data_IF_416818589603
#
_entry.id   IF_416818589603
#
_cell.length_a   1.000
_cell.length_b   1.000
_cell.length_c   1.000
_cell.angle_alpha   90.00
_cell.angle_beta   90.00
_cell.angle_gamma   90.00
#
_symmetry.space_group_name_H-M   'P 1'
#
loop_
_entity.id
_entity.type
_entity.pdbx_description
1 polymer ?
#
# COMPACT_ATOMS: atom_id res chain seq x y z
N UNK A 1 -0.30 -3.81 13.76
CA UNK A 1 0.74 -5.36 14.46
C UNK A 1 1.72 -5.92 15.28
N UNK A 2 1.37 -6.46 15.88
CA UNK A 2 2.49 -7.23 17.01
C UNK A 2 3.64 -8.03 16.74
N UNK A 3 4.42 -8.61 16.75
CA UNK A 3 5.48 -9.11 16.36
C UNK A 3 6.41 -9.76 17.70
N UNK A 4 6.73 -11.20 17.46
CA UNK A 4 7.92 -11.73 18.17
C UNK A 4 9.53 -12.40 17.64
N UNK A 5 9.84 -12.50 18.21
CA UNK A 5 11.17 -13.27 17.47
C UNK A 5 11.79 -13.98 18.65
N UNK A 6 12.58 -14.74 17.98
CA UNK A 6 13.17 -15.59 19.20
C UNK A 6 13.96 -16.87 18.14
N UNK A 7 15.07 -17.49 18.26
CA UNK A 7 15.92 -18.69 18.28
C UNK A 7 15.47 -20.11 19.13
N UNK A 8 14.84 -20.52 18.42
CA UNK A 8 14.18 -22.23 19.10
C UNK A 8 15.27 -23.24 18.11
N UNK A 9 15.92 -24.08 18.79
CA UNK A 9 16.31 -25.72 17.95
C UNK A 9 17.58 -25.14 16.80
N UNK A 10 17.83 -24.08 17.43
CA UNK A 10 19.06 -23.44 15.80
C UNK A 10 18.17 -22.44 14.84
N UNK A 11 16.94 -22.61 14.98
CA UNK A 11 16.35 -21.84 13.94
C UNK A 11 15.99 -20.56 14.34
N UNK A 12 15.58 -19.57 13.17
CA UNK A 12 15.42 -18.49 13.81
C UNK A 12 13.91 -18.16 13.26
N UNK A 13 13.12 -17.65 14.14
CA UNK A 13 11.03 -17.84 13.97
C UNK A 13 11.06 -16.09 14.22
N UNK A 14 9.87 -16.17 13.48
CA UNK A 14 9.02 -14.78 14.10
C UNK A 14 7.66 -15.11 13.17
N UNK A 15 6.94 -14.79 14.76
CA UNK A 15 5.72 -14.82 14.77
C UNK A 15 5.45 -13.13 14.39
N UNK A 16 4.49 -13.00 14.08
CA UNK A 16 3.06 -11.97 13.83
C UNK A 16 1.99 -11.84 13.57
N UNK A 17 1.25 -11.09 14.19
CA UNK A 17 -0.50 -11.06 14.26
C UNK A 17 -0.34 -9.48 14.07
N UNK A 18 -0.80 -9.94 12.28
CA UNK A 18 -1.07 -8.45 11.56
C UNK A 18 -2.57 -7.89 12.09
N UNK A 19 -2.73 -6.26 12.00
CA UNK A 19 -4.05 -5.82 12.09
C UNK A 19 -4.67 -6.50 10.75
N UNK A 20 -6.29 -6.48 11.37
CA UNK A 20 -6.83 -7.40 10.42
C UNK A 20 -8.24 -5.86 9.82
N UNK A 21 -8.33 -4.85 10.77
CA UNK A 21 -9.51 -3.87 10.65
C UNK A 21 -9.37 -3.13 9.26
N UNK A 22 -8.53 -3.70 8.85
CA UNK A 22 -8.48 -2.96 7.06
C UNK A 22 -7.93 -3.86 6.04
N UNK A 23 -8.25 -3.34 5.34
CA UNK A 23 -7.30 -4.46 3.91
C UNK A 23 -6.36 -3.95 3.81
N UNK A 24 -5.90 -2.36 3.95
CA UNK A 24 -4.28 -2.14 3.45
C UNK A 24 -3.89 -1.93 4.68
N UNK A 25 -4.33 -2.05 5.82
CA UNK A 25 -3.47 -2.40 6.94
C UNK A 25 -2.79 -3.51 7.04
N UNK A 26 -3.75 -4.87 6.85
CA UNK A 26 -3.89 -6.26 6.37
C UNK A 26 -2.33 -6.39 5.77
N UNK A 27 -2.70 -5.97 4.19
CA UNK A 27 -1.49 -5.89 3.29
C UNK A 27 0.11 -5.92 3.30
N UNK A 28 0.08 -4.29 4.47
CA UNK A 28 1.20 -3.72 4.41
C UNK A 28 1.47 -4.59 6.11
N UNK A 29 1.15 -5.61 6.74
CA UNK A 29 1.29 -6.29 7.70
C UNK A 29 1.95 -7.51 7.26
N UNK A 30 1.35 -8.03 6.11
CA UNK A 30 2.05 -9.07 5.16
C UNK A 30 3.35 -8.63 4.96
N UNK A 31 3.55 -7.72 4.56
CA UNK A 31 4.36 -7.43 3.51
C UNK A 31 5.63 -7.21 4.27
N UNK A 32 5.50 -6.50 5.40
CA UNK A 32 6.54 -6.28 6.55
C UNK A 32 6.90 -7.46 7.16
N UNK A 33 5.81 -8.33 7.39
CA UNK A 33 6.42 -9.68 8.09
C UNK A 33 7.35 -10.47 7.23
N UNK A 34 6.86 -10.58 5.85
CA UNK A 34 7.81 -11.20 4.75
C UNK A 34 9.43 -10.23 4.91
N UNK A 35 9.33 -8.87 4.96
CA UNK A 35 10.66 -8.15 4.94
C UNK A 35 11.36 -8.43 5.81
N UNK A 36 10.58 -8.07 7.12
CA UNK A 36 11.54 -8.61 8.50
C UNK A 36 11.97 -10.19 9.02
N UNK A 37 10.92 -11.15 7.97
CA UNK A 37 11.89 -12.46 8.42
C UNK A 37 12.80 -12.56 7.41
N UNK A 38 13.08 -11.74 5.92
CA UNK A 38 13.93 -11.73 5.31
C UNK A 38 15.36 -11.50 5.56
N UNK A 39 15.17 -10.30 5.97
CA UNK A 39 16.24 -9.80 7.15
C UNK A 39 16.81 -10.56 8.02
N UNK A 40 15.95 -11.30 9.19
CA UNK A 40 16.37 -11.87 9.95
C UNK A 40 16.84 -13.86 9.85
N UNK A 41 16.63 -13.96 8.27
CA UNK A 41 16.58 -15.21 8.05
C UNK A 41 15.80 -15.97 8.54
N UNK A 42 14.48 -15.47 9.26
CA UNK A 42 13.72 -16.51 9.91
C UNK A 42 12.50 -17.15 9.37
N UNK A 43 12.45 -18.05 9.72
CA UNK A 43 10.87 -19.12 9.42
C UNK A 43 10.12 -17.96 9.87
N UNK A 44 8.72 -17.84 9.13
CA UNK A 44 7.50 -16.76 9.53
C UNK A 44 6.45 -17.06 9.31
N UNK A 45 5.72 -17.51 10.68
CA UNK A 45 4.24 -17.24 11.39
C UNK A 45 3.44 -16.35 11.57
N UNK A 46 2.35 -16.51 10.49
CA UNK A 46 1.48 -15.60 10.43
C UNK A 46 0.33 -16.15 11.29
N UNK A 47 -0.38 -15.45 12.13
CA UNK A 47 -1.49 -15.62 12.93
C UNK A 47 -2.53 -14.51 12.99
N UNK A 48 -3.47 -14.08 12.41
CA UNK A 48 -4.60 -13.38 12.49
C UNK A 48 -4.82 -13.61 13.71
N UNK A 49 -5.14 -12.23 14.44
CA UNK A 49 -6.46 -12.18 15.54
C UNK A 49 -7.67 -12.58 15.10
N UNK A 50 -8.49 -12.93 16.23
CA UNK A 50 -9.62 -13.84 15.57
C UNK A 50 -10.72 -13.41 14.91
N UNK A 51 -10.67 -12.09 14.25
CA UNK A 51 -11.19 -11.10 13.70
C UNK A 51 -10.89 -11.28 12.10
N UNK A 52 -9.98 -12.21 11.47
CA UNK A 52 -9.47 -11.75 9.87
C UNK A 52 -10.71 -11.97 8.91
N UNK A 53 -10.62 -10.65 8.43
CA UNK A 53 -11.77 -10.80 7.16
C UNK A 53 -11.51 -11.16 6.06
N UNK A 54 -9.95 -10.74 5.98
CA UNK A 54 -8.91 -11.30 4.78
C UNK A 54 -7.93 -12.24 4.58
N UNK A 55 -8.86 -13.86 4.62
CA UNK A 55 -7.80 -15.27 5.19
C UNK A 55 -6.39 -15.45 4.07
N UNK A 56 -7.02 -14.99 2.77
CA UNK A 56 -6.17 -15.07 1.90
C UNK A 56 -4.73 -14.71 1.89
N UNK A 57 -4.87 -13.26 2.26
CA UNK A 57 -3.40 -12.42 2.64
C UNK A 57 -2.40 -13.52 3.71
N UNK A 58 -2.81 -14.14 4.67
CA UNK A 58 -1.93 -15.02 5.64
C UNK A 58 -1.61 -16.05 4.58
N UNK A 59 -2.35 -16.59 3.46
CA UNK A 59 -1.80 -18.22 3.06
C UNK A 59 -0.99 -18.03 2.06
N UNK A 60 -1.09 -16.50 1.88
CA UNK A 60 0.36 -16.26 0.64
C UNK A 60 2.14 -16.86 1.70
N UNK A 61 2.69 -16.69 0.12
CA UNK A 61 3.86 -17.66 0.24
C UNK A 61 4.96 -16.64 -0.37
N UNK A 62 6.10 -16.21 0.41
CA UNK A 62 6.88 -15.54 -0.23
C UNK A 62 8.39 -16.76 -0.44
N UNK A 63 8.85 -15.90 -1.69
CA UNK A 63 10.08 -17.17 -2.63
C UNK A 63 11.39 -16.75 -1.29
N UNK A 64 11.84 -17.51 -1.15
CA UNK A 64 13.31 -17.69 0.00
C UNK A 64 12.85 -17.58 1.34
N UNK A 65 11.47 -17.66 1.34
CA UNK A 65 11.32 -17.56 3.18
C UNK A 65 10.42 -18.59 3.39
N UNK A 66 10.58 -19.46 4.49
CA UNK A 66 9.45 -20.57 4.88
C UNK A 66 8.53 -20.28 5.87
N UNK A 67 7.06 -19.88 5.34
CA UNK A 67 5.89 -19.83 6.41
C UNK A 67 5.32 -21.13 6.44
N UNK A 68 4.67 -20.60 7.96
CA UNK A 68 4.73 -21.62 8.37
C UNK A 68 2.72 -21.27 9.20
N UNK A 69 2.13 -22.33 8.27
CA UNK A 69 0.85 -21.83 8.87
C UNK A 69 0.47 -23.13 10.32
N UNK A 70 0.40 -21.91 11.36
CA UNK A 70 0.15 -23.37 12.28
C UNK A 70 -1.55 -23.44 12.29
N UNK A 71 -1.73 -24.55 13.09
CA UNK A 71 -3.37 -25.00 13.94
C UNK A 71 -3.85 -23.95 14.53
N UNK A 72 -4.72 -23.65 15.24
CA UNK A 72 -5.16 -22.59 16.41
C UNK A 72 -4.62 -23.40 17.85
N UNK A 73 -4.26 -24.73 17.76
CA UNK A 73 -3.85 -25.43 19.18
C UNK A 73 -2.41 -25.24 18.97
N UNK A 74 -1.58 -25.71 17.61
CA UNK A 74 0.04 -25.09 17.39
C UNK A 74 0.55 -23.91 17.74
N UNK A 75 -0.92 -23.02 17.69
CA UNK A 75 -0.15 -21.39 17.87
C UNK A 75 -0.13 -21.16 19.20
N UNK A 76 -1.26 -21.41 19.95
CA UNK A 76 -1.21 -21.39 21.36
C UNK A 76 0.08 -21.49 21.86
N UNK A 77 0.46 -22.81 21.75
CA UNK A 77 1.40 -23.26 22.03
C UNK A 77 2.86 -22.56 21.99
N UNK A 78 2.88 -22.43 20.34
CA UNK A 78 4.04 -22.00 19.69
C UNK A 78 4.05 -20.79 20.15
N UNK A 79 3.02 -19.32 20.70
CA UNK A 79 3.11 -18.28 21.46
C UNK A 79 3.58 -18.38 22.76
N UNK A 80 3.20 -19.48 23.19
CA UNK A 80 4.05 -19.62 24.96
C UNK A 80 5.18 -19.74 25.12
N UNK A 81 5.91 -20.74 23.87
CA UNK A 81 7.11 -21.08 23.87
C UNK A 81 8.06 -19.98 23.37
N UNK A 82 7.02 -19.11 22.35
CA UNK A 82 7.98 -17.71 22.16
C UNK A 82 8.37 -16.90 23.26
N UNK A 83 6.87 -16.41 24.02
CA UNK A 83 7.08 -15.52 25.01
C UNK A 83 8.06 -16.10 26.49
N UNK A 84 8.20 -17.09 26.31
CA UNK A 84 9.29 -17.71 27.35
C UNK A 84 10.55 -17.46 27.03
N UNK A 85 11.06 -17.67 25.49
CA UNK A 85 12.36 -17.81 24.77
C UNK A 85 12.51 -16.51 23.85
N UNK A 86 12.12 -15.76 24.11
CA UNK A 86 12.32 -14.15 23.44
C UNK A 86 13.04 -13.51 23.55
N UNK A 87 13.89 -12.94 23.34
CA UNK A 87 15.41 -12.69 23.28
C UNK A 87 15.14 -10.78 22.31
N UNK A 88 14.18 -9.67 22.97
CA UNK A 88 14.25 -8.76 23.19
C UNK A 88 15.09 -7.90 24.18
N UNK A 89 16.67 -7.58 23.97
CA UNK A 89 16.80 -6.79 24.91
C UNK A 89 17.34 -5.30 25.19
N UNK A 90 17.18 -4.40 25.93
CA UNK A 90 17.70 -3.18 25.86
C UNK A 90 16.62 -2.01 27.02
N UNK A 91 16.99 -1.67 27.96
CA UNK A 91 17.73 -1.66 28.59
C UNK A 91 18.03 -1.33 30.23
N UNK A 92 19.21 -1.69 31.01
CA UNK A 92 19.64 -0.92 32.00
C UNK A 92 18.42 -1.27 33.26
N UNK A 93 18.98 -2.41 34.36
CA UNK A 93 18.08 -2.10 35.78
C UNK A 93 18.29 -4.00 36.41
N UNK A 94 19.81 -4.32 36.84
CA UNK A 94 19.99 -5.83 37.75
C UNK A 94 18.51 -5.68 38.30
N UNK A 95 17.41 -7.07 38.19
CA UNK A 95 17.57 -7.87 38.86
C UNK A 95 16.06 -8.91 38.46
N UNK A 96 16.51 -9.91 38.47
CA UNK A 96 15.80 -11.42 38.68
C UNK A 96 15.68 -12.09 36.98
N UNK A 97 15.89 -13.39 36.93
CA UNK A 97 15.47 -14.13 35.40
C UNK A 97 14.01 -14.28 35.53
N UNK A 98 13.50 -14.36 34.04
CA UNK A 98 12.49 -14.44 33.97
C UNK A 98 11.26 -13.54 33.38
N UNK A 99 10.83 -12.90 32.71
CA UNK A 99 10.19 -12.18 31.67
C UNK A 99 10.29 -10.54 32.41
N UNK A 100 11.08 -10.02 31.02
CA UNK A 100 10.19 -8.77 31.07
C UNK A 100 9.34 -8.13 29.87
N UNK A 101 7.83 -8.11 29.61
CA UNK A 101 7.18 -7.83 28.29
C UNK A 101 7.72 -5.87 28.12
N UNK A 102 8.19 -5.99 27.14
CA UNK A 102 7.90 -4.33 26.64
C UNK A 102 6.37 -4.38 26.16
N UNK A 103 5.33 -4.34 27.19
CA UNK A 103 3.91 -3.64 26.54
C UNK A 103 4.71 -2.24 25.90
N UNK A 104 3.73 -1.38 25.06
CA UNK A 104 4.18 -0.45 24.31
C UNK A 104 4.47 0.57 25.10
N UNK A 105 3.89 0.87 26.51
CA UNK A 105 4.06 2.07 27.36
C UNK A 105 5.49 1.83 28.27
N UNK A 106 6.35 0.87 28.19
CA UNK A 106 7.46 1.10 29.29
C UNK A 106 9.09 1.19 28.52
N UNK A 107 8.77 1.19 27.38
CA UNK A 107 10.38 2.14 27.26
C UNK A 107 10.42 3.64 26.98
N UNK A 108 11.42 3.84 27.79
CA UNK A 108 12.04 5.62 27.70
C UNK A 108 12.05 6.05 26.30
N UNK A 109 11.10 7.31 26.16
CA UNK A 109 11.54 8.26 25.06
C UNK A 109 10.83 8.01 23.78
N UNK A 110 10.15 8.43 23.61
CA UNK A 110 9.39 8.28 21.77
C UNK A 110 10.10 8.01 20.50
N UNK A 111 11.62 8.67 20.78
CA UNK A 111 12.15 8.11 19.84
C UNK A 111 13.54 6.77 19.80
N UNK A 112 13.67 6.54 20.97
CA UNK A 112 13.96 4.82 20.65
C UNK A 112 12.67 3.78 20.23
N UNK A 113 11.61 4.14 20.48
CA UNK A 113 10.23 3.15 20.40
C UNK A 113 10.13 2.93 18.77
N UNK A 114 10.60 3.72 18.16
CA UNK A 114 10.71 2.75 16.43
C UNK A 114 11.99 2.42 15.67
N UNK A 115 12.60 3.06 15.43
CA UNK A 115 13.78 1.99 14.93
C UNK A 115 14.17 1.03 15.78
N UNK A 116 13.48 0.60 17.20
CA UNK A 116 13.89 -0.86 17.79
C UNK A 116 12.78 -1.49 16.94
N UNK A 117 11.75 -1.01 17.03
CA UNK A 117 10.37 -1.82 16.53
C UNK A 117 10.13 -2.36 15.17
N UNK A 118 11.39 -2.37 14.30
CA UNK A 118 11.53 -3.10 12.83
C UNK A 118 12.51 -3.21 12.49
N UNK A 119 13.53 -3.08 13.59
CA UNK A 119 14.94 -3.96 13.49
C UNK A 119 15.90 -2.82 12.50
N UNK A 120 15.75 -1.67 12.76
CA UNK A 120 16.16 -0.43 11.92
C UNK A 120 15.34 -0.63 10.51
N UNK A 121 14.94 -1.21 10.18
CA UNK A 121 14.77 -1.17 8.62
C UNK A 121 14.11 0.13 7.83
N UNK A 122 14.74 0.35 7.49
CA UNK A 122 13.47 1.35 6.08
C UNK A 122 12.42 0.58 5.03
N UNK A 123 11.33 0.28 5.79
CA UNK A 123 10.41 -0.92 4.90
C UNK A 123 10.54 0.58 3.07
N UNK A 124 10.63 1.64 3.15
CA UNK A 124 10.13 2.12 1.88
C UNK A 124 11.51 1.76 1.01
N UNK A 125 12.26 1.59 1.63
CA UNK A 125 14.16 1.09 0.92
C UNK A 125 13.42 -0.28 0.50
N UNK A 126 13.29 -0.97 1.15
CA UNK A 126 13.26 -2.44 1.17
C UNK A 126 11.91 -3.00 0.11
N UNK A 127 11.10 -2.48 0.24
CA UNK A 127 10.23 -2.27 -0.92
C UNK A 127 10.71 -2.18 -2.12
N UNK A 128 11.44 -0.92 -2.25
CA UNK A 128 11.70 0.10 -3.64
C UNK A 128 12.57 -0.82 -4.15
N UNK A 129 14.18 -1.52 -3.37
CA UNK A 129 15.22 -2.49 -3.94
C UNK A 129 14.96 -3.74 -3.82
N UNK A 130 14.22 -4.28 -2.31
CA UNK A 130 14.15 -5.85 -3.09
C UNK A 130 12.21 -6.23 -3.10
N UNK A 131 11.56 -6.18 -4.15
CA UNK A 131 10.45 -6.59 -4.32
C UNK A 131 10.49 -8.00 -3.36
N UNK A 132 9.37 -8.36 -2.61
CA UNK A 132 8.47 -9.63 -2.54
C UNK A 132 8.33 -10.52 -3.78
N UNK A 133 8.95 -11.40 -3.42
CA UNK A 133 8.41 -12.94 -4.62
C UNK A 133 7.01 -13.30 -4.17
N UNK A 134 6.16 -12.86 -3.54
CA UNK A 134 4.74 -13.11 -2.96
C UNK A 134 3.79 -14.30 -4.28
N UNK A 135 3.23 -15.26 -3.87
CA UNK A 135 2.57 -16.66 -4.64
C UNK A 135 1.71 -17.11 -3.32
N UNK A 136 0.68 -17.30 -4.26
CA UNK A 136 -0.19 -18.24 -3.80
C UNK A 136 -0.22 -19.65 -3.41
N UNK A 137 -0.60 -20.17 -2.45
CA UNK A 137 -0.04 -21.84 -2.06
C UNK A 137 -0.50 -22.88 -3.46
N UNK A 138 -0.33 -23.75 -3.62
CA UNK A 138 -0.30 -24.32 -4.93
C UNK A 138 -1.44 -25.06 -4.96
N UNK A 139 -2.18 -25.48 -3.97
CA UNK A 139 -3.82 -25.76 -4.39
C UNK A 139 -4.37 -24.64 -4.22
N UNK A 140 -4.14 -23.60 -4.32
CA UNK A 140 -5.15 -22.14 -4.31
C UNK A 140 -4.81 -21.92 -5.80
N UNK A 141 -3.46 -21.34 -5.80
CA UNK A 141 -2.84 -20.90 -7.01
C UNK A 141 -3.53 -21.53 -8.51
N UNK A 142 -3.33 -22.93 -8.17
CA UNK A 142 -4.18 -23.96 -9.44
C UNK A 142 -5.97 -23.87 -9.83
N UNK A 143 -6.44 -23.50 -8.63
CA UNK A 143 -7.95 -23.47 -9.05
C UNK A 143 -8.43 -21.79 -9.04
N UNK A 144 -7.49 -21.20 -9.14
CA UNK A 144 -7.84 -19.55 -9.36
C UNK A 144 -8.17 -19.46 -10.51
N UNK A 145 -6.99 -19.31 -11.89
CA UNK A 145 -7.83 -18.85 -12.74
C UNK A 145 -9.22 -19.96 -13.60
N UNK A 146 -9.67 -21.00 -13.24
CA UNK A 146 -10.70 -21.48 -13.23
C UNK A 146 -11.66 -20.66 -12.20
N UNK A 147 -11.47 -20.36 -10.63
CA UNK A 147 -12.48 -19.04 -10.06
C UNK A 147 -12.34 -18.03 -10.95
N UNK A 148 -11.76 -16.83 -11.63
CA UNK A 148 -11.26 -16.21 -12.16
C UNK A 148 -12.28 -16.08 -13.59
N UNK A 149 -12.73 -17.28 -14.24
CA UNK A 149 -13.20 -17.40 -15.72
C UNK A 149 -14.28 -17.25 -15.16
N UNK A 150 -14.95 -17.77 -14.15
CA UNK A 150 -15.93 -18.89 -13.66
C UNK A 150 -16.61 -17.04 -13.12
N UNK A 151 -15.95 -16.10 -12.61
CA UNK A 151 -16.27 -14.41 -12.97
C UNK A 151 -16.11 -13.90 -13.37
N UNK A 152 -15.89 -14.20 -15.09
CA UNK A 152 -15.84 -13.42 -16.15
C UNK A 152 -14.52 -12.66 -16.85
N UNK A 153 -13.55 -13.27 -15.64
CA UNK A 153 -12.50 -13.03 -16.14
C UNK A 153 -11.81 -13.72 -17.32
N UNK A 154 -11.57 -13.15 -18.41
CA UNK A 154 -10.44 -14.46 -19.37
C UNK A 154 -9.41 -13.66 -19.72
N UNK A 155 -8.78 -14.91 -18.89
CA UNK A 155 -7.44 -15.31 -18.33
C UNK A 155 -6.40 -15.33 -19.69
N UNK A 156 -6.68 -15.01 -21.10
CA UNK A 156 -6.38 -15.07 -22.16
C UNK A 156 -5.61 -13.73 -22.49
N UNK A 157 -6.66 -12.77 -21.61
CA UNK A 157 -6.38 -11.49 -22.32
C UNK A 157 -5.45 -10.79 -20.92
N UNK A 158 -4.38 -9.30 -21.51
CA UNK A 158 -4.11 -9.00 -20.78
C UNK A 158 -5.23 -8.07 -19.21
N UNK A 159 -4.69 -8.07 -18.43
CA UNK A 159 -5.60 -7.59 -17.44
C UNK A 159 -5.19 -6.29 -16.80
N UNK A 160 -5.78 -5.45 -16.25
CA UNK A 160 -5.85 -4.42 -15.25
C UNK A 160 -6.40 -4.22 -14.59
N UNK A 161 -6.34 -3.94 -13.29
CA UNK A 161 -6.69 -3.96 -12.20
C UNK A 161 -7.01 -2.48 -11.90
N UNK A 162 -7.87 -2.33 -11.45
CA UNK A 162 -8.73 -0.94 -11.33
C UNK A 162 -9.36 -1.01 -9.84
N UNK A 163 -8.95 0.13 -8.85
CA UNK A 163 -9.25 0.56 -7.57
C UNK A 163 -9.67 1.77 -7.05
N UNK A 164 -10.79 2.00 -7.59
CA UNK A 164 -11.10 3.63 -7.02
C UNK A 164 -12.19 3.89 -5.36
N UNK A 165 -11.48 4.72 -4.85
CA UNK A 165 -11.99 4.62 -3.65
C UNK A 165 -13.66 5.25 -3.36
N UNK A 166 -14.73 4.67 -2.48
CA UNK A 166 -15.83 5.33 -2.87
C UNK A 166 -15.70 5.33 -0.85
N UNK A 167 -17.03 6.14 -0.53
CA UNK A 167 -17.04 6.70 0.97
C UNK A 167 -17.68 5.13 2.14
N UNK A 168 -18.22 4.49 0.80
CA UNK A 168 -19.33 3.24 1.12
C UNK A 168 -18.98 2.28 1.75
N UNK A 169 -17.45 2.47 2.08
CA UNK A 169 -16.34 0.98 3.05
C UNK A 169 -16.45 1.61 3.91
N UNK A 170 -16.17 2.61 4.94
CA UNK A 170 -16.38 2.63 6.35
C UNK A 170 -17.51 2.74 7.09
N UNK A 171 -18.60 3.22 6.38
CA UNK A 171 -20.15 3.07 6.18
C UNK A 171 -20.69 1.58 6.68
N UNK A 172 -19.98 0.83 6.30
CA UNK A 172 -19.96 -0.42 5.61
C UNK A 172 -19.71 -1.31 7.32
N UNK A 173 -19.12 -0.32 8.05
CA UNK A 173 -18.58 -0.61 9.13
C UNK A 173 -18.96 -0.15 10.40
N UNK A 174 -19.86 0.55 10.06
CA UNK A 174 -20.58 1.63 10.79
C UNK A 174 -19.31 3.01 11.60
N UNK A 175 -18.70 3.29 10.54
CA UNK A 175 -17.43 4.00 10.82
C UNK A 175 -17.83 5.32 10.26
N UNK A 176 -18.22 6.66 10.75
CA UNK A 176 -18.26 7.46 9.83
C UNK A 176 -16.85 8.61 9.27
N UNK A 177 -16.70 8.39 8.62
CA UNK A 177 -15.75 8.98 7.73
C UNK A 177 -14.97 10.09 8.14
N UNK A 178 -14.26 10.37 8.64
CA UNK A 178 -13.81 12.05 8.98
C UNK A 178 -13.03 12.99 7.89
N UNK A 179 -13.50 14.35 7.55
CA UNK A 179 -12.91 15.15 6.43
C UNK A 179 -11.68 14.76 5.94
N UNK A 180 -10.52 14.57 6.47
CA UNK A 180 -9.23 13.72 5.78
C UNK A 180 -9.86 12.63 4.64
N UNK A 181 -10.55 11.86 5.25
CA UNK A 181 -10.87 10.44 4.36
C UNK A 181 -11.83 10.69 3.37
N UNK A 182 -12.75 11.77 3.94
CA UNK A 182 -13.62 11.79 2.69
C UNK A 182 -12.84 12.97 1.04
N UNK A 183 -11.81 13.54 1.13
CA UNK A 183 -10.91 14.08 0.16
C UNK A 183 -9.95 13.17 -0.69
N UNK A 184 -10.11 11.62 -0.10
CA UNK A 184 -9.47 10.65 -0.56
C UNK A 184 -10.33 10.15 -1.63
N UNK A 185 -11.69 9.90 -1.78
CA UNK A 185 -12.36 9.51 -2.61
C UNK A 185 -12.24 10.07 -3.81
N UNK A 186 -12.74 9.28 -5.06
CA UNK A 186 -13.14 9.79 -6.45
C UNK A 186 -14.18 9.34 -6.97
N UNK A 187 -14.77 9.71 -8.17
CA UNK A 187 -15.68 9.73 -9.53
C UNK A 187 -14.69 8.29 -10.02
N UNK A 188 -15.74 6.92 -10.18
CA UNK A 188 -15.08 5.88 -10.87
C UNK A 188 -15.39 6.45 -12.55
N UNK A 189 -16.67 7.44 -12.39
CA UNK A 189 -17.01 7.56 -13.69
C UNK A 189 -16.09 8.86 -14.86
N UNK A 190 -15.20 9.16 -14.07
CA UNK A 190 -14.09 10.24 -14.80
C UNK A 190 -12.69 9.14 -14.95
N UNK A 191 -12.91 7.65 -15.00
CA UNK A 191 -12.37 7.21 -15.46
C UNK A 191 -12.46 6.17 -16.45
N UNK A 192 -13.95 6.63 -16.79
CA UNK A 192 -14.54 6.21 -18.06
C UNK A 192 -13.52 6.13 -19.38
N UNK A 193 -12.91 7.56 -19.93
CA UNK A 193 -11.79 7.48 -20.72
C UNK A 193 -10.51 6.47 -20.85
N UNK A 194 -10.22 6.26 -19.95
CA UNK A 194 -9.17 5.70 -19.49
C UNK A 194 -9.38 3.71 -19.82
N UNK A 195 -10.25 3.83 -19.10
CA UNK A 195 -10.76 2.42 -19.36
C UNK A 195 -11.11 2.15 -20.62
N UNK A 196 -11.89 3.09 -21.49
CA UNK A 196 -12.02 2.83 -22.91
C UNK A 196 -11.01 2.55 -23.74
N UNK A 197 -10.18 3.44 -23.56
CA UNK A 197 -8.86 3.71 -24.16
C UNK A 197 -7.86 1.88 -23.72
N UNK A 198 -8.31 1.50 -22.63
CA UNK A 198 -7.50 0.15 -22.34
C UNK A 198 -7.98 -0.90 -23.36
N UNK A 199 -9.78 -0.80 -23.22
CA UNK A 199 -10.12 -2.42 -23.39
C UNK A 199 -10.39 -1.69 -25.10
N UNK A 200 -10.43 -0.71 -25.83
CA UNK A 200 -9.82 -0.74 -27.22
C UNK A 200 -8.57 -1.03 -27.66
N UNK A 201 -7.61 -1.22 -26.90
CA UNK A 201 -6.21 -1.76 -26.73
C UNK A 201 -6.13 -3.43 -26.38
N UNK A 202 -7.07 -4.11 -26.31
CA UNK A 202 -7.27 -5.25 -25.89
C UNK A 202 -7.05 -5.97 -24.74
N UNK A 203 -7.04 -4.94 -23.71
CA UNK A 203 -6.90 -4.92 -22.19
C UNK A 203 -8.37 -5.23 -21.68
N UNK A 204 -8.29 -6.40 -20.39
CA UNK A 204 -9.57 -6.24 -19.67
C UNK A 204 -9.43 -5.50 -18.77
N UNK A 205 -9.99 -4.91 -18.06
CA UNK A 205 -10.08 -4.53 -17.00
C UNK A 205 -11.16 -4.96 -15.96
N UNK A 206 -10.25 -5.51 -14.44
CA UNK A 206 -10.55 -6.47 -13.53
C UNK A 206 -11.04 -5.37 -12.52
N UNK A 207 -12.37 -4.39 -12.10
CA UNK A 207 -12.49 -3.50 -10.81
C UNK A 207 -12.76 -4.64 -9.33
N UNK A 208 -12.10 -3.92 -8.32
CA UNK A 208 -12.86 -4.38 -7.37
C UNK A 208 -12.82 -3.51 -6.09
N UNK A 209 -13.76 -3.91 -5.13
CA UNK A 209 -13.65 -3.31 -3.95
C UNK A 209 -15.04 -3.54 -2.86
N UNK A 210 -15.07 -2.17 -2.24
CA UNK A 210 -16.42 -3.00 -1.69
C UNK A 210 -17.58 -2.75 -2.10
N UNK A 211 -18.81 -3.90 -1.80
CA UNK A 211 -19.99 -4.15 -1.91
C UNK A 211 -20.92 -3.54 -1.84
N UNK A 212 -20.78 -2.03 -1.31
CA UNK A 212 -21.70 -0.93 -1.29
C UNK A 212 -21.44 0.44 -2.38
N UNK A 213 -19.88 -0.31 -3.29
CA UNK A 213 -19.45 0.66 -3.93
C UNK A 213 -20.63 1.00 -5.50
N UNK A 214 -20.90 2.06 -6.15
CA UNK A 214 -21.40 2.13 -7.01
C UNK A 214 -21.52 1.20 -8.33
N UNK A 215 -22.15 0.36 -8.78
CA UNK A 215 -21.73 -0.56 -10.20
C UNK A 215 -21.67 0.05 -11.13
N UNK A 216 -20.41 -0.79 -11.56
CA UNK A 216 -19.96 -0.06 -12.89
C UNK A 216 -20.05 -1.05 -13.84
N UNK A 217 -21.00 -0.90 -14.94
CA UNK A 217 -21.27 -1.95 -15.71
C UNK A 217 -21.01 -1.21 -16.85
N UNK A 218 -20.05 -2.42 -17.57
CA UNK A 218 -19.34 -1.41 -18.85
C UNK A 218 -18.71 -2.33 -19.89
N UNK A 219 -18.28 -2.25 -21.38
CA UNK A 219 -17.97 -3.38 -22.42
C UNK A 219 -16.55 -3.56 -21.90
N UNK A 220 -15.64 -4.96 -21.53
CA UNK A 220 -14.81 -5.02 -21.22
C UNK A 220 -13.73 -5.00 -19.56
N UNK A 221 -15.32 -4.46 -19.36
CA UNK A 221 -14.85 -4.11 -17.47
C UNK A 221 -16.03 -5.42 -17.08
N UNK A 222 -14.87 -6.22 -16.05
CA UNK A 222 -15.28 -7.56 -14.94
C UNK A 222 -15.22 -6.73 -13.26
N UNK A 223 -16.50 -6.18 -13.27
CA UNK A 223 -16.89 -5.67 -11.70
C UNK A 223 -17.06 -6.57 -10.46
N UNK A 224 -15.99 -6.66 -10.09
CA UNK A 224 -15.78 -7.86 -8.71
C UNK A 224 -16.32 -7.18 -7.68
N UNK A 225 -16.41 -5.98 -7.66
CA UNK A 225 -17.41 -5.05 -6.14
C UNK A 225 -18.53 -5.69 -5.98
N UNK A 226 -19.28 -6.11 -7.19
CA UNK A 226 -20.55 -6.18 -7.17
C UNK A 226 -21.23 -7.54 -7.26
N UNK A 227 -19.85 -8.32 -7.48
CA UNK A 227 -20.10 -9.59 -7.93
C UNK A 227 -20.42 -10.83 -6.58
N UNK A 228 -21.11 -11.73 -7.11
CA UNK A 228 -21.28 -12.28 -5.98
C UNK A 228 -20.68 -13.84 -5.92
N UNK A 229 -19.70 -13.67 -7.12
CA UNK A 229 -18.34 -14.54 -6.98
C UNK A 229 -16.99 -13.73 -6.65
N UNK A 230 -17.29 -12.66 -6.04
CA UNK A 230 -16.02 -11.99 -5.30
C UNK A 230 -15.61 -12.68 -4.27
N UNK A 231 -14.35 -12.71 -3.67
CA UNK A 231 -13.77 -13.22 -2.83
C UNK A 231 -12.33 -12.58 -2.45
N UNK A 232 -11.23 -12.25 -1.22
CA UNK A 232 -10.08 -11.73 -1.06
C UNK A 232 -8.87 -12.57 -2.19
N UNK A 233 -9.36 -13.84 -2.07
CA UNK A 233 -8.15 -14.33 -3.16
C UNK A 233 -8.05 -14.47 -4.38
N UNK A 234 -9.53 -13.83 -5.44
CA UNK A 234 -10.03 -13.27 -6.37
C UNK A 234 -9.16 -11.92 -6.50
N UNK A 235 -9.46 -11.15 -5.70
CA UNK A 235 -8.88 -9.65 -5.52
C UNK A 235 -7.68 -9.84 -5.71
N UNK A 236 -6.70 -10.34 -5.00
CA UNK A 236 -5.62 -10.31 -4.82
C UNK A 236 -4.64 -10.98 -6.28
N UNK A 237 -5.16 -12.32 -6.63
CA UNK A 237 -5.62 -12.97 -7.52
C UNK A 237 -5.40 -12.09 -8.98
N UNK A 238 -6.11 -11.26 -9.40
CA UNK A 238 -7.05 -10.18 -10.23
C UNK A 238 -5.50 -9.19 -10.30
N UNK A 239 -4.74 -8.76 -9.04
CA UNK A 239 -3.89 -7.74 -9.22
C UNK A 239 -2.28 -8.43 -9.61
N UNK A 240 -2.48 -9.73 -9.03
CA UNK A 240 -1.03 -10.07 -9.22
C UNK A 240 -0.55 -10.72 -11.00
N UNK A 241 -1.96 -10.87 -11.70
CA UNK A 241 -2.14 -10.97 -12.63
C UNK A 241 -2.30 -10.13 -13.91
N UNK A 242 -2.17 -9.31 -13.46
CA UNK A 242 -2.74 -7.21 -13.93
C UNK A 242 -1.43 -7.00 -14.40
N UNK A 243 -1.27 -6.89 -16.00
CA UNK A 243 -0.02 -5.78 -16.49
C UNK A 243 0.50 -4.70 -15.68
N UNK A 244 -0.86 -3.89 -15.13
CA UNK A 244 -0.12 -2.78 -14.25
C UNK A 244 -1.56 -2.75 -13.15
N UNK A 245 -1.69 -2.25 -12.07
CA UNK A 245 -3.21 -1.97 -11.56
C UNK A 245 -3.07 0.11 -11.16
N UNK A 246 -4.05 0.15 -11.15
CA UNK A 246 -5.01 1.62 -11.06
C UNK A 246 -5.20 1.73 -9.62
N UNK A 247 -4.78 2.57 -8.90
CA UNK A 247 -5.50 2.48 -7.49
C UNK A 247 -5.64 4.22 -7.28
N UNK A 248 -6.93 4.18 -6.56
CA UNK A 248 -6.61 5.73 -5.71
C UNK A 248 -6.13 6.06 -4.74
N UNK A 249 -6.00 6.90 -3.64
CA UNK A 249 -5.89 6.97 -2.07
C UNK A 249 -6.59 6.38 -1.38
N UNK A 250 -6.16 4.71 -0.98
CA UNK A 250 -6.71 3.88 -0.27
C UNK A 250 -6.16 2.72 0.13
N UNK A 251 -6.72 1.50 0.80
CA UNK A 251 -5.82 0.67 1.35
C UNK A 251 -5.00 -0.48 0.46
N UNK A 252 -6.43 -0.78 -0.46
CA UNK A 252 -6.23 -1.53 -2.00
C UNK A 252 -4.62 -1.79 -2.43
N UNK A 253 -4.06 0.26 -2.70
CA UNK A 253 -2.93 0.22 -3.37
C UNK A 253 -1.95 -0.56 -2.39
N UNK A 254 -1.89 -0.69 -1.32
CA UNK A 254 -0.96 -1.93 -0.80
C UNK A 254 -0.27 -3.06 -1.24
N UNK A 255 -1.28 -3.39 -2.22
CA UNK A 255 -1.66 -4.52 -2.91
C UNK A 255 -0.22 -4.52 -3.99
N UNK A 256 -0.02 -3.14 -4.81
CA UNK A 256 1.40 -3.55 -5.30
C UNK A 256 2.38 -3.67 -5.16
N UNK A 257 2.90 -3.44 -3.85
CA UNK A 257 3.91 -3.15 -3.07
C UNK A 257 4.33 -4.76 -2.53
N UNK A 258 3.02 -5.30 -1.86
CA UNK A 258 3.40 -7.09 -1.71
C UNK A 258 2.95 -7.90 -2.52
N UNK A 259 2.88 -7.32 -3.96
CA UNK A 259 2.71 -8.66 -4.67
C UNK A 259 3.57 -7.86 -5.74
N UNK A 260 4.53 -6.70 -6.37
CA UNK A 260 5.31 -6.67 -6.64
C UNK A 260 5.26 -6.07 -7.81
N UNK A 261 3.87 -5.63 -8.71
CA UNK A 261 2.84 -5.10 -9.36
C UNK A 261 3.10 -3.58 -9.50
N UNK A 262 3.38 -3.53 -10.88
CA UNK A 262 3.83 -2.16 -11.47
C UNK A 262 1.99 -1.49 -10.85
N UNK A 263 2.14 0.28 -10.34
CA UNK A 263 1.51 0.56 -9.54
C UNK A 263 0.72 2.20 -10.55
N UNK A 264 -0.02 2.67 -11.04
CA UNK A 264 -0.58 3.85 -11.15
C UNK A 264 -1.49 4.48 -10.33
N UNK A 265 -1.04 4.83 -8.89
CA UNK A 265 -1.57 5.90 -7.77
C UNK A 265 -2.66 7.04 -8.11
N UNK A 266 -3.58 7.03 -8.74
CA UNK A 266 -4.52 8.47 -8.81
C UNK A 266 -4.98 8.80 -8.19
N UNK A 267 -5.37 10.00 -7.64
CA UNK A 267 -6.19 11.44 -7.13
C UNK A 267 -5.65 10.97 -5.63
N UNK A 268 -4.22 11.51 -5.59
CA UNK A 268 -2.96 10.93 -4.40
C UNK A 268 -3.57 12.16 -3.34
N UNK A 269 -4.18 12.36 -2.24
CA UNK A 269 -3.85 13.65 -1.51
C UNK A 269 -2.36 13.71 -0.23
N UNK A 270 -1.91 12.40 -0.38
CA UNK A 270 -0.26 12.57 0.08
C UNK A 270 1.13 12.70 -0.75
N UNK A 271 1.21 13.89 -1.22
CA UNK A 271 2.51 14.11 -2.05
C UNK A 271 3.90 13.39 -1.52
N UNK A 272 4.49 12.97 -0.16
CA UNK A 272 5.45 12.36 -0.06
C UNK A 272 4.85 11.06 0.25
N UNK A 273 4.03 10.87 1.70
CA UNK A 273 3.92 9.43 1.75
C UNK A 273 3.48 8.69 0.51
N UNK A 274 2.65 9.21 -0.33
CA UNK A 274 1.68 8.19 -1.36
C UNK A 274 3.00 8.58 -2.87
N UNK A 275 4.27 8.82 -2.33
CA UNK A 275 5.19 8.72 -3.88
C UNK A 275 5.43 7.47 -4.16
N UNK A 276 5.59 6.92 -5.21
CA UNK A 276 5.68 5.73 -5.65
C UNK A 276 7.75 5.25 -5.13
N UNK A 277 6.97 4.33 -4.73
CA UNK A 277 7.99 3.80 -4.03
C UNK A 277 9.18 2.63 -5.39
N UNK A 278 8.98 2.30 -6.26
CA UNK A 278 9.57 1.25 -7.57
C UNK A 278 9.71 1.99 -8.67
N UNK A 279 10.68 1.91 -9.71
CA UNK A 279 10.90 2.66 -10.64
C UNK A 279 9.23 2.21 -11.64
N UNK A 280 8.68 1.50 -11.57
CA UNK A 280 7.68 0.96 -12.25
C UNK A 280 6.24 1.91 -11.77
N UNK A 281 6.53 2.11 -11.06
CA UNK A 281 5.64 2.93 -10.12
C UNK A 281 4.99 4.46 -10.43
N UNK A 282 4.32 5.05 -10.51
CA UNK A 282 3.72 6.34 -10.91
C UNK A 282 2.42 6.45 -9.94
N UNK A 283 2.37 7.68 -9.67
CA UNK A 283 1.12 8.77 -9.44
C UNK A 283 1.05 9.65 -9.80
N UNK A 284 -0.69 9.92 -9.39
CA UNK A 284 -0.95 11.15 -10.04
C UNK A 284 -1.86 12.06 -8.47
N UNK A 285 -1.64 12.95 -8.04
CA UNK A 285 -1.93 13.34 -7.33
C UNK A 285 -2.58 14.53 -7.12
N UNK A 286 -3.69 14.68 -6.50
CA UNK A 286 -4.95 15.62 -6.47
C UNK A 286 -4.56 17.60 -6.79
N UNK A 287 -5.23 18.04 -7.05
CA UNK A 287 -5.28 19.46 -7.27
C UNK A 287 -5.14 19.49 -5.60
N UNK A 288 -4.60 21.06 -5.40
CA UNK A 288 -5.07 21.45 -3.88
C UNK A 288 -5.56 23.14 -4.37
N UNK A 289 -6.45 23.65 -3.56
CA UNK A 289 -7.03 25.29 -4.10
C UNK A 289 -6.84 25.84 -2.60
N UNK A 290 -6.53 26.94 -2.67
CA UNK A 290 -7.06 27.77 -1.50
C UNK A 290 -8.38 27.90 -1.45
N UNK A 291 -9.07 27.73 -0.74
CA UNK A 291 -10.81 28.06 -0.42
C UNK A 291 -10.79 29.80 -0.33
N UNK A 292 -10.21 31.23 -0.32
CA UNK A 292 -10.47 32.05 0.34
C UNK A 292 -10.27 32.72 -1.37
N UNK A 293 -9.14 32.54 -2.09
CA UNK A 293 -9.39 33.04 -3.82
C UNK A 293 -9.61 32.00 -4.53
N UNK A 294 -9.22 30.30 -4.35
CA UNK A 294 -10.12 29.53 -5.39
C UNK A 294 -8.83 29.30 -6.26
N UNK A 295 -7.47 29.86 -6.07
CA UNK A 295 -6.83 29.43 -7.14
C UNK A 295 -5.81 28.41 -6.58
N UNK A 296 -5.02 27.16 -7.54
CA UNK A 296 -4.43 26.48 -7.56
C UNK A 296 -3.39 26.46 -6.91
N UNK A 297 -2.95 25.78 -6.26
CA UNK A 297 -1.36 25.87 -5.87
C UNK A 297 -0.42 25.10 -6.48
N UNK A 298 1.15 25.71 -6.84
CA UNK A 298 1.55 24.78 -7.78
C UNK A 298 2.26 24.16 -6.25
N UNK A 299 3.02 23.23 -6.96
CA UNK A 299 4.11 22.24 -5.65
C UNK A 299 4.66 23.03 -5.18
N UNK A 300 5.43 23.98 -5.56
CA UNK A 300 6.04 24.33 -4.25
C UNK A 300 5.62 25.11 -2.98
N UNK A 301 4.13 25.98 -3.18
CA UNK A 301 3.47 26.28 -2.41
C UNK A 301 2.46 24.86 -1.54
N UNK A 302 2.53 24.22 -2.36
CA UNK A 302 2.09 22.86 -1.89
C UNK A 302 2.85 22.12 -0.40
N UNK A 303 4.01 22.26 -0.86
CA UNK A 303 5.59 22.07 0.48
C UNK A 303 5.43 23.02 1.32
N UNK A 304 4.93 23.94 1.20
CA UNK A 304 5.24 25.42 2.25
C UNK A 304 4.77 24.57 3.87
N UNK A 305 4.99 25.18 4.68
CA UNK A 305 4.57 24.53 5.99
C UNK A 305 3.27 24.76 6.01
N UNK A 306 2.21 25.58 5.41
CA UNK A 306 0.97 26.34 5.77
C UNK A 306 0.13 25.10 4.91
N UNK A 307 0.42 24.95 3.55
CA UNK A 307 -0.11 24.32 2.95
C UNK A 307 -0.23 22.77 3.10
N UNK A 308 1.02 22.14 3.16
CA UNK A 308 1.77 21.26 3.51
C UNK A 308 1.22 20.22 4.92
N UNK A 309 1.41 21.15 5.79
CA UNK A 309 1.00 20.85 7.35
C UNK A 309 -0.86 20.88 7.85
N UNK A 310 -1.53 21.41 6.40
CA UNK A 310 -2.85 21.77 6.94
C UNK A 310 -3.64 21.95 5.95
N UNK A 311 -3.34 20.45 4.48
CA UNK A 311 -3.73 20.59 3.40
C UNK A 311 -5.34 20.05 3.84
N UNK A 312 -5.57 19.41 4.96
CA UNK A 312 -6.51 18.28 5.47
C UNK A 312 -7.77 19.33 5.98
N UNK A 313 -7.51 20.74 6.27
CA UNK A 313 -8.02 21.80 7.13
C UNK A 313 -8.74 22.88 5.63
N UNK A 314 -10.62 21.78 5.51
CA UNK A 314 -11.78 22.15 4.36
C UNK A 314 -11.79 24.02 4.70
N UNK A 315 -11.26 24.95 5.84
CA UNK A 315 -11.74 25.75 5.63
C UNK A 315 -10.11 26.85 4.58
N UNK A 316 -9.49 25.94 4.70
CA UNK A 316 -7.98 26.45 3.95
C UNK A 316 -7.75 26.02 2.61
N UNK A 317 -7.92 24.80 2.50
CA UNK A 317 -7.40 24.16 1.56
C UNK A 317 -8.89 23.10 1.04
N UNK A 318 -8.95 23.56 -0.94
CA UNK A 318 -9.97 22.07 -1.29
C UNK A 318 -9.13 21.48 -2.04
N UNK A 319 -8.99 19.77 -1.37
CA UNK A 319 -8.65 19.17 -2.66
C UNK A 319 -9.39 18.78 -4.16
N UNK A 320 -9.04 19.17 -5.46
CA UNK A 320 -9.67 18.79 -6.61
C UNK A 320 -9.56 17.35 -7.08
N UNK A 321 -10.51 16.78 -7.51
CA UNK A 321 -9.85 15.20 -8.37
C UNK A 321 -9.07 15.53 -9.71
N UNK A 322 -8.33 14.41 -10.02
CA UNK A 322 -7.69 14.99 -11.29
C UNK A 322 -9.08 14.37 -12.29
N UNK A 323 -8.56 15.11 -13.44
CA UNK A 323 -9.89 14.89 -14.56
C UNK A 323 -9.51 14.21 -15.54
N UNK A 324 -10.84 13.46 -15.80
CA UNK A 324 -10.78 12.43 -17.10
C UNK A 324 -9.75 12.14 -18.38
N UNK A 325 -9.33 13.47 -18.57
CA UNK A 325 -7.69 13.85 -19.29
C UNK A 325 -6.83 13.95 -18.89
N UNK A 326 -6.42 13.98 -17.38
CA UNK A 326 -6.10 13.44 -16.49
C UNK A 326 -5.52 12.27 -16.46
N UNK A 327 -6.47 11.74 -16.17
CA UNK A 327 -6.65 9.96 -15.49
C UNK A 327 -6.02 9.19 -17.03
N UNK A 328 -6.49 9.50 -18.22
CA UNK A 328 -6.29 9.08 -19.27
C UNK A 328 -5.04 9.15 -19.83
N UNK A 329 -4.42 10.21 -19.81
CA UNK A 329 -3.14 10.78 -20.08
C UNK A 329 -2.48 9.68 -18.84
N UNK A 330 -2.29 9.89 -17.65
CA UNK A 330 -1.50 9.14 -16.88
C UNK A 330 -1.87 7.93 -16.87
N UNK A 331 -2.78 6.66 -17.59
CA UNK A 331 -3.06 5.48 -18.06
C UNK A 331 -2.30 5.12 -18.96
N UNK A 332 -2.21 5.81 -20.21
CA UNK A 332 -1.26 5.83 -21.55
C UNK A 332 -0.34 5.85 -21.13
N UNK A 333 0.44 6.48 -20.63
CA UNK A 333 1.79 6.70 -19.95
C UNK A 333 2.33 5.31 -19.07
N UNK A 334 1.75 4.95 -18.19
CA UNK A 334 1.73 4.09 -17.34
C UNK A 334 1.68 2.29 -18.14
N UNK A 335 0.85 2.53 -19.17
CA UNK A 335 0.95 1.40 -20.03
C UNK A 335 1.69 0.87 -21.11
N UNK A 336 2.58 2.51 -21.64
CA UNK A 336 3.89 2.00 -22.02
C UNK A 336 5.26 2.02 -21.38
N UNK A 337 4.78 2.70 -20.41
CA UNK A 337 6.00 2.29 -19.07
C UNK A 337 6.14 0.89 -18.73
N UNK A 338 5.11 0.01 -18.48
CA UNK A 338 5.06 -1.50 -18.30
C UNK A 338 5.86 -2.32 -19.82
N UNK A 339 5.23 -1.72 -20.88
CA UNK A 339 5.38 -2.48 -21.94
C UNK A 339 7.02 -1.94 -22.57
N UNK A 340 7.36 -1.06 -22.51
CA UNK A 340 8.43 -0.20 -22.92
C UNK A 340 9.60 0.18 -22.02
N UNK A 341 9.07 -0.24 -20.79
CA UNK A 341 10.07 0.21 -19.83
C UNK A 341 9.82 2.00 -18.94
N UNK A 342 10.48 2.40 -17.56
CA UNK A 342 10.18 3.54 -17.43
C UNK A 342 11.06 4.55 -18.37
N UNK A 343 10.39 5.74 -18.59
CA UNK A 343 11.05 6.94 -18.91
C UNK A 343 10.87 7.81 -17.59
N UNK A 344 11.82 8.59 -18.12
CA UNK A 344 12.01 10.28 -17.45
C UNK A 344 11.47 11.55 -18.04
N UNK A 345 10.56 12.55 -18.13
CA UNK A 345 10.51 13.68 -18.57
C UNK A 345 11.41 14.69 -17.43
N UNK A 346 11.95 15.94 -18.48
CA UNK A 346 12.48 16.72 -17.46
C UNK A 346 11.25 17.20 -16.69
N UNK A 347 10.12 17.72 -17.04
CA UNK A 347 9.04 18.14 -15.80
C UNK A 347 9.23 17.07 -14.76
N UNK A 348 9.16 15.76 -14.94
CA UNK A 348 8.85 14.50 -13.97
C UNK A 348 10.36 14.71 -13.16
N UNK A 349 11.10 15.03 -13.65
CA UNK A 349 12.63 14.89 -12.86
C UNK A 349 12.85 16.35 -12.23
N UNK A 350 12.26 17.49 -12.39
CA UNK A 350 12.19 18.78 -11.86
C UNK A 350 11.01 18.79 -10.61
N UNK A 351 9.97 17.76 -10.90
CA UNK A 351 8.99 17.48 -9.84
C UNK A 351 9.49 17.21 -8.76
N UNK A 352 10.53 16.13 -9.27
CA UNK A 352 11.19 15.22 -8.00
C UNK A 352 12.41 15.95 -7.17
N UNK A 353 12.88 16.91 -8.25
CA UNK A 353 13.61 17.39 -7.18
C UNK A 353 13.49 18.59 -6.70
N UNK A 354 12.45 19.24 -6.47
CA UNK A 354 11.81 19.78 -5.88
C UNK A 354 11.01 18.93 -4.13
N UNK A 355 10.55 17.94 -4.50
CA UNK A 355 10.36 16.91 -3.48
C UNK A 355 11.93 16.43 -2.64
N UNK A 356 12.97 16.06 -3.28
CA UNK A 356 13.98 15.76 -2.38
C UNK A 356 14.18 16.88 -1.75
N UNK A 357 14.81 18.17 -2.44
CA UNK A 357 15.26 19.55 -1.75
C UNK A 357 14.11 19.95 -0.61
N UNK A 358 12.97 20.07 -0.29
CA UNK A 358 12.19 19.93 0.36
C UNK A 358 12.45 19.22 1.73
N UNK A 359 13.06 17.26 1.11
CA UNK A 359 13.13 17.05 2.01
C UNK A 359 14.46 17.22 3.06
N UNK A 360 15.35 17.35 2.77
CA UNK A 360 16.55 18.29 2.53
C UNK A 360 16.16 19.06 3.64
N UNK A 361 15.29 19.70 3.79
CA UNK A 361 14.97 21.09 4.66
C UNK A 361 14.67 20.84 6.14
N UNK A 362 14.88 21.61 6.59
CA UNK A 362 14.38 21.68 8.33
C UNK A 362 13.42 20.72 8.43
N UNK A 363 11.94 21.36 8.05
CA UNK A 363 10.87 20.99 7.92
C UNK A 363 10.34 19.55 7.29
N UNK A 364 11.02 19.17 6.66
CA UNK A 364 11.19 18.48 5.70
C UNK A 364 11.80 17.20 6.78
N UNK A 365 13.00 17.53 7.11
CA UNK A 365 13.74 16.54 7.59
C UNK A 365 13.39 16.71 9.02
N UNK A 366 12.51 17.15 9.69
CA UNK A 366 11.76 16.82 11.21
C UNK A 366 10.33 16.40 10.90
N UNK A 367 9.81 16.03 9.83
CA UNK A 367 8.59 15.16 9.14
C UNK A 367 9.21 13.62 8.61
N UNK A 368 10.25 14.08 8.20
CA UNK A 368 11.01 12.45 7.73
C UNK A 368 11.34 11.60 8.48
N UNK A 369 11.76 12.61 9.42
CA UNK A 369 12.48 11.83 10.69
C UNK A 369 11.97 11.28 11.93
N UNK A 370 10.44 11.79 11.81
CA UNK A 370 9.40 11.73 13.17
C UNK A 370 9.40 9.92 13.35
N UNK A 371 9.88 9.81 14.39
CA UNK A 371 9.94 8.46 15.11
C UNK A 371 11.32 7.91 15.47
N UNK A 372 12.79 8.39 14.33
CA UNK A 372 13.73 8.34 14.89
C UNK A 372 14.04 7.22 13.94
N UNK A 373 13.50 6.72 12.82
CA UNK A 373 13.36 6.23 11.63
C UNK A 373 14.95 6.34 10.98
N UNK A 374 15.94 5.65 9.88
CA UNK A 374 17.08 5.97 8.79
C UNK A 374 16.14 7.23 8.26
N UNK A 375 17.24 8.39 7.33
CA UNK A 375 16.73 9.04 6.25
C UNK A 375 15.28 8.67 5.67
N UNK A 376 14.42 9.09 5.53
CA UNK A 376 13.22 8.49 5.09
C UNK A 376 13.62 8.36 3.14
N UNK A 377 13.47 7.49 2.97
CA UNK A 377 13.29 6.65 1.24
C UNK A 377 12.30 7.45 0.80
N UNK A 378 12.44 8.29 -0.20
CA UNK A 378 11.17 9.22 -0.71
C UNK A 378 10.71 8.25 -1.87
N UNK A 379 11.73 7.18 -2.73
CA UNK A 379 10.73 6.11 -3.81
C UNK A 379 11.92 6.43 -5.13
N UNK A 380 11.50 5.41 -6.18
CA UNK A 380 12.05 5.16 -7.14
C UNK A 380 11.53 5.74 -8.34
N UNK A 381 10.08 5.78 -8.46
CA UNK A 381 9.15 5.72 -9.06
C UNK A 381 8.89 7.50 -9.52
N UNK A 382 7.91 7.72 -10.13
CA UNK A 382 7.46 9.42 -10.62
C UNK A 382 6.24 9.46 -10.47
N UNK A 383 5.81 10.60 -10.61
CA UNK A 383 4.47 11.63 -10.80
C UNK A 383 4.16 11.46 -12.53
N UNK A 384 2.75 11.43 -12.64
CA UNK A 384 2.19 11.34 -14.44
C UNK A 384 2.90 12.51 -14.54
N UNK A 385 3.21 12.56 -16.14
CA UNK A 385 3.83 13.47 -17.08
C UNK A 385 2.96 14.91 -16.98
N UNK A 386 1.62 14.39 -17.14
CA UNK A 386 1.01 16.02 -17.76
C UNK A 386 0.72 16.49 -16.29
N UNK A 387 0.84 15.97 -15.08
CA UNK A 387 0.55 16.89 -14.01
C UNK A 387 1.56 17.16 -13.38
N UNK A 388 2.87 16.83 -13.59
CA UNK A 388 4.42 16.81 -13.47
C UNK A 388 4.35 19.03 -14.15
N UNK A 389 3.90 18.52 -15.32
CA UNK A 389 3.89 19.74 -16.05
C UNK A 389 2.86 20.77 -15.94
N UNK A 390 1.96 20.89 -15.23
CA UNK A 390 0.79 21.06 -14.86
C UNK A 390 1.21 22.01 -13.61
N UNK A 391 1.97 21.23 -12.49
CA UNK A 391 2.27 21.69 -11.24
C UNK A 391 3.15 22.65 -10.62
N UNK A 392 4.56 22.63 -12.16
CA UNK A 392 5.49 23.43 -12.19
C UNK A 392 5.41 24.73 -12.94
N UNK A 393 4.59 25.27 -12.96
CA UNK A 393 4.04 26.41 -13.50
C UNK A 393 3.06 27.20 -13.02
#
# INVERSE_FOLDING_TARGET
MRYRYARVGGRSWLLTEPDTGAYGNATLNVAMSFVMARHLGARVCMHPAASSRHEALWTLRCDGIHTVAPTPKSWSHLDQVMRRASWLAGGSGRSRPGVRYLDSEDAGGARTRWSRRYFGLDFRREYAERPLGVRFPSALAERLPTLARAAGIDTRRPIVTLHVREGSYKASLGIEDRPKDRVRNASIHDYVPAVDWLVARGYQVVRFGDNLMEPFSRPGVVDLAVSPRRTAALEIWAVQASSFFVASDCGPFNLSILLGVPCLATNMTHLIGGYPLRKSDMYLPKHLHGTVDGRELPLEEMLAPGPFGHRFEGARFRFRDNTPEELLAAVQEMAVSTEEGPTWSPSQAAFRRLLIDWLASDVGHKKATKGGLPPFHLGEGRVADVLAEHLLT
#
